data_IF_468532012625
#
_entry.id   IF_468532012625
#
_cell.length_a   1.000
_cell.length_b   1.000
_cell.length_c   1.000
_cell.angle_alpha   90.00
_cell.angle_beta   90.00
_cell.angle_gamma   90.00
#
_symmetry.space_group_name_H-M   'P 1'
#
loop_
_entity.id
_entity.type
_entity.pdbx_description
1 polymer ?
#
# COMPACT_ATOMS: atom_id res chain seq x y z
N UNK A 1 -4.83 -4.64 -49.42
CA UNK A 1 -5.94 -4.88 -48.36
C UNK A 1 -5.97 -4.06 -46.91
N UNK A 2 -7.13 -3.29 -46.74
CA UNK A 2 -6.91 -2.87 -45.36
C UNK A 2 -7.35 -3.77 -44.44
N UNK A 3 -6.81 -3.81 -42.85
CA UNK A 3 -7.34 -4.92 -41.94
C UNK A 3 -7.72 -4.16 -40.69
N UNK A 4 -9.30 -4.09 -40.70
CA UNK A 4 -10.38 -3.36 -39.72
C UNK A 4 -10.47 -4.42 -37.79
N UNK A 5 -9.16 -3.44 -37.76
CA UNK A 5 -9.24 -3.86 -36.00
C UNK A 5 -9.17 -2.62 -35.21
N UNK A 6 -9.28 -2.52 -34.14
CA UNK A 6 -10.01 -2.12 -32.98
C UNK A 6 -8.87 -1.49 -32.24
N UNK A 7 -7.46 -0.76 -32.88
CA UNK A 7 -6.67 0.28 -32.25
C UNK A 7 -6.92 0.76 -30.92
N UNK A 8 -8.25 0.98 -30.17
CA UNK A 8 -8.17 1.96 -29.28
C UNK A 8 -7.67 1.82 -27.45
N UNK A 9 -7.36 0.15 -27.81
CA UNK A 9 -6.67 0.01 -26.50
C UNK A 9 -5.38 -0.97 -26.88
N UNK A 10 -4.93 -0.70 -27.61
CA UNK A 10 -3.66 -1.34 -27.85
C UNK A 10 -2.60 -0.75 -27.47
N UNK A 11 -2.62 0.17 -26.92
CA UNK A 11 -1.45 1.32 -25.93
C UNK A 11 -1.99 0.82 -24.32
N UNK A 12 -1.18 0.15 -23.77
CA UNK A 12 -1.66 -0.55 -22.13
C UNK A 12 -0.95 0.52 -21.30
N UNK A 13 -1.79 0.82 -20.53
CA UNK A 13 -1.65 1.72 -19.86
C UNK A 13 -0.62 1.46 -17.80
N UNK A 14 0.16 1.15 -18.05
CA UNK A 14 1.17 0.72 -17.29
C UNK A 14 2.83 1.50 -17.18
N UNK A 15 3.36 1.18 -15.32
CA UNK A 15 4.92 2.04 -15.47
C UNK A 15 5.16 1.03 -15.81
N UNK A 16 6.32 1.58 -16.69
CA UNK A 16 7.38 0.62 -16.83
C UNK A 16 8.75 1.16 -16.11
N UNK A 17 8.83 2.62 -15.67
CA UNK A 17 10.18 2.77 -14.61
C UNK A 17 9.10 3.64 -13.49
N UNK A 18 9.84 4.13 -12.41
CA UNK A 18 9.58 5.21 -11.42
C UNK A 18 9.38 6.59 -11.92
N UNK A 19 8.36 6.95 -12.11
CA UNK A 19 8.57 8.74 -12.01
C UNK A 19 9.50 9.73 -11.42
N UNK A 20 9.76 9.10 -10.19
CA UNK A 20 10.46 9.62 -9.25
C UNK A 20 11.93 9.52 -9.53
N UNK A 21 12.58 10.74 -9.25
CA UNK A 21 14.03 10.83 -9.42
C UNK A 21 15.65 10.18 -8.64
N UNK A 22 14.66 10.10 -7.84
CA UNK A 22 15.65 9.78 -6.29
C UNK A 22 16.55 8.60 -7.17
N UNK A 23 17.94 8.78 -6.61
CA UNK A 23 19.08 7.83 -7.31
C UNK A 23 18.77 6.16 -6.23
N UNK A 24 18.81 6.47 -4.98
CA UNK A 24 18.61 5.37 -4.79
C UNK A 24 17.65 4.35 -4.72
N UNK A 25 16.32 4.89 -5.19
CA UNK A 25 15.22 4.35 -5.82
C UNK A 25 15.80 3.68 -7.20
N UNK A 26 16.23 4.37 -8.09
CA UNK A 26 16.61 3.87 -9.24
C UNK A 26 17.17 2.48 -9.67
N UNK A 27 18.15 2.66 -8.76
CA UNK A 27 19.55 1.59 -7.86
C UNK A 27 19.06 0.41 -7.33
N UNK A 28 17.53 0.61 -6.50
CA UNK A 28 16.91 -0.22 -6.60
C UNK A 28 15.77 -1.04 -7.89
N UNK A 29 15.64 -0.18 -8.47
CA UNK A 29 14.99 -0.45 -9.64
C UNK A 29 16.22 -1.29 -10.45
N UNK A 30 17.04 -0.76 -10.89
CA UNK A 30 17.70 -1.69 -11.41
C UNK A 30 18.54 -3.25 -10.86
N UNK A 31 18.66 -3.38 -9.43
CA UNK A 31 18.72 -4.16 -9.24
C UNK A 31 17.82 -5.05 -9.06
N UNK A 32 16.49 -5.22 -8.82
CA UNK A 32 15.13 -5.75 -8.95
C UNK A 32 14.81 -6.13 -10.69
N UNK A 33 14.93 -5.05 -11.46
CA UNK A 33 15.10 -5.32 -12.84
C UNK A 33 16.04 -6.52 -13.47
N UNK A 34 16.94 -6.57 -12.66
CA UNK A 34 18.54 -7.68 -13.13
C UNK A 34 17.78 -8.44 -12.53
N UNK A 35 16.91 -9.16 -11.07
CA UNK A 35 17.02 -10.54 -10.40
C UNK A 35 15.12 -10.29 -10.74
N UNK A 36 14.79 -9.59 -11.50
CA UNK A 36 13.22 -10.10 -12.05
C UNK A 36 13.38 -10.77 -13.54
N UNK A 37 14.28 -10.76 -14.52
CA UNK A 37 14.61 -10.86 -15.74
C UNK A 37 15.42 -12.02 -15.50
N UNK A 38 16.15 -12.58 -14.68
CA UNK A 38 17.51 -13.67 -14.48
C UNK A 38 17.24 -14.53 -13.17
N UNK A 39 15.73 -14.19 -12.38
CA UNK A 39 15.56 -15.19 -11.98
C UNK A 39 13.51 -15.51 -12.18
N UNK A 40 13.41 -16.99 -12.13
CA UNK A 40 12.12 -17.39 -12.09
C UNK A 40 10.96 -17.15 -11.05
N UNK A 41 11.41 -16.11 -9.97
CA UNK A 41 10.67 -15.91 -9.22
C UNK A 41 9.80 -14.94 -9.20
N UNK A 42 8.48 -15.09 -9.04
CA UNK A 42 7.15 -14.29 -9.00
C UNK A 42 7.58 -12.66 -8.31
N UNK A 43 8.11 -13.30 -6.74
CA UNK A 43 8.49 -11.80 -6.02
C UNK A 43 8.87 -11.24 -6.72
N UNK A 44 10.29 -11.44 -7.01
CA UNK A 44 10.79 -10.29 -7.93
C UNK A 44 9.96 -9.37 -8.50
N UNK A 45 9.58 -9.81 -9.67
CA UNK A 45 8.52 -9.28 -10.53
C UNK A 45 7.47 -8.40 -9.32
N UNK A 46 7.08 -8.35 -8.65
CA UNK A 46 5.96 -8.16 -8.18
C UNK A 46 6.59 -6.77 -7.50
N UNK A 47 7.57 -7.32 -6.64
CA UNK A 47 8.53 -5.91 -6.06
C UNK A 47 8.77 -4.24 -7.10
N UNK A 48 9.37 -5.34 -8.05
CA UNK A 48 9.69 -4.10 -9.06
C UNK A 48 9.17 -3.58 -9.78
N UNK A 49 7.28 -4.36 -10.05
CA UNK A 49 6.47 -3.17 -10.31
C UNK A 49 5.45 -2.41 -8.59
N UNK A 50 6.13 -2.46 -7.94
CA UNK A 50 5.68 -1.90 -6.59
C UNK A 50 6.80 -0.94 -6.40
N UNK A 51 7.82 -0.82 -6.66
CA UNK A 51 8.60 0.40 -6.86
C UNK A 51 8.51 0.92 -7.92
N UNK A 52 7.93 1.55 -8.70
CA UNK A 52 7.45 2.01 -10.15
C UNK A 52 6.18 2.68 -9.42
N UNK A 53 5.59 2.08 -8.42
CA UNK A 53 4.38 2.52 -8.11
C UNK A 53 4.09 3.97 -7.38
N UNK A 54 3.12 5.04 -7.08
CA UNK A 54 3.30 6.36 -6.89
C UNK A 54 3.10 6.09 -5.44
N UNK A 55 3.52 7.02 -4.48
CA UNK A 55 3.10 6.99 -2.93
C UNK A 55 1.57 6.84 -2.55
N UNK A 56 0.52 7.31 -3.37
CA UNK A 56 -1.06 6.88 -3.42
C UNK A 56 -1.05 5.74 -3.18
N UNK A 57 -0.50 5.00 -4.11
CA UNK A 57 -0.63 3.66 -4.24
C UNK A 57 0.18 2.57 -3.52
N UNK A 58 1.26 3.32 -2.47
CA UNK A 58 2.50 2.55 -1.71
C UNK A 58 1.94 3.03 -0.11
N UNK A 59 0.78 2.44 0.47
CA UNK A 59 0.32 3.52 1.52
C UNK A 59 1.50 2.82 2.92
N UNK A 60 1.59 3.36 3.42
CA UNK A 60 2.05 3.04 4.69
C UNK A 60 1.59 2.12 5.42
N UNK A 61 1.95 0.96 5.87
CA UNK A 61 1.59 -0.28 7.18
C UNK A 61 2.29 0.09 8.81
N UNK A 62 1.29 0.48 9.53
CA UNK A 62 1.12 0.02 10.59
C UNK A 62 1.68 -1.32 10.96
N UNK A 63 2.72 -0.71 12.59
CA UNK A 63 2.76 -2.32 13.23
C UNK A 63 2.09 -3.10 13.55
N UNK A 64 0.75 -2.71 13.87
CA UNK A 64 -0.26 -3.31 14.65
C UNK A 64 -1.07 -4.35 13.52
N UNK A 65 -0.99 -3.53 11.92
CA UNK A 65 -1.53 -4.59 11.02
C UNK A 65 -0.50 -5.79 10.33
N UNK A 66 0.84 -5.01 10.52
CA UNK A 66 2.38 -5.97 10.54
C UNK A 66 2.15 -7.11 11.11
N UNK A 67 1.93 -7.06 12.51
CA UNK A 67 1.90 -7.86 13.88
C UNK A 67 0.94 -8.65 13.32
N UNK A 68 -0.39 -8.90 13.07
CA UNK A 68 -1.73 -9.72 12.95
C UNK A 68 -1.36 -10.19 11.58
N UNK A 69 -0.97 -9.74 10.50
CA UNK A 69 -0.41 -10.64 9.55
C UNK A 69 0.43 -11.47 9.72
N UNK A 70 1.87 -11.38 10.77
CA UNK A 70 3.01 -12.32 10.77
C UNK A 70 2.28 -13.23 11.54
N UNK A 71 1.10 -13.23 12.89
CA UNK A 71 0.86 -14.17 13.58
C UNK A 71 0.11 -15.18 13.13
N UNK A 72 -0.64 -14.64 11.71
CA UNK A 72 -1.49 -15.92 10.95
C UNK A 72 -0.24 -17.44 10.50
N UNK A 73 -0.96 -18.76 10.86
CA UNK A 73 -0.09 -19.65 10.95
C UNK A 73 0.53 -20.02 9.51
N UNK A 74 1.66 -20.53 9.69
CA UNK A 74 2.58 -20.69 8.76
C UNK A 74 3.52 -19.67 8.28
N UNK A 75 3.58 -18.58 8.92
CA UNK A 75 4.19 -17.28 8.77
C UNK A 75 5.49 -16.96 9.39
N UNK A 76 5.34 -17.85 10.57
CA UNK A 76 6.63 -17.95 11.65
C UNK A 76 7.98 -17.98 10.69
N UNK A 77 8.82 -17.61 11.64
CA UNK A 77 9.95 -16.95 11.27
C UNK A 77 10.68 -16.11 10.12
N UNK A 78 9.79 -15.98 9.04
CA UNK A 78 9.71 -15.33 8.01
C UNK A 78 9.58 -14.51 8.53
N UNK A 79 10.38 -13.65 7.11
CA UNK A 79 10.69 -11.98 7.07
C UNK A 79 9.69 -10.78 6.40
N UNK A 80 8.66 -10.41 6.95
CA UNK A 80 7.93 -9.35 6.46
C UNK A 80 8.59 -8.33 5.62
N UNK A 81 7.94 -8.35 4.30
CA UNK A 81 8.58 -7.25 3.21
C UNK A 81 7.49 -6.11 3.01
N UNK A 82 7.89 -4.64 2.91
CA UNK A 82 7.22 -3.74 2.49
C UNK A 82 7.66 -2.71 1.72
N UNK A 83 7.07 -2.86 0.26
CA UNK A 83 7.40 -1.65 -0.37
C UNK A 83 7.11 -0.47 -0.27
N UNK A 84 7.21 -0.16 0.74
CA UNK A 84 6.37 1.45 1.41
C UNK A 84 7.57 1.68 2.73
N UNK A 85 6.43 2.32 3.37
CA UNK A 85 7.00 2.72 5.01
C UNK A 85 6.59 1.95 5.74
N UNK A 86 7.14 1.34 7.14
CA UNK A 86 6.23 1.26 7.91
C UNK A 86 6.23 2.07 9.21
N UNK A 87 5.32 2.37 9.38
CA UNK A 87 4.87 3.49 10.65
C UNK A 87 4.63 2.60 11.70
N UNK A 88 4.53 3.54 13.32
CA UNK A 88 4.21 3.41 14.50
C UNK A 88 2.80 3.36 15.01
N UNK A 89 3.03 2.45 15.88
CA UNK A 89 1.35 2.64 16.36
C UNK A 89 1.16 2.25 17.93
N UNK A 90 0.88 3.25 18.37
CA UNK A 90 1.35 3.90 19.68
C UNK A 90 0.00 2.80 21.28
N UNK A 91 -1.04 2.05 19.89
CA UNK A 91 -2.12 1.62 20.59
C UNK A 91 -1.39 -0.08 21.10
N UNK A 92 -0.67 -0.58 20.42
CA UNK A 92 0.05 -1.72 20.73
C UNK A 92 1.33 -1.32 21.81
N UNK A 93 1.08 -2.29 23.04
CA UNK A 93 2.25 -2.46 23.62
C UNK A 93 3.56 -3.50 23.34
N UNK A 94 3.16 -4.62 23.22
CA UNK A 94 3.59 -5.81 23.02
C UNK A 94 4.22 -5.81 21.43
N UNK A 95 5.62 -6.14 21.35
CA UNK A 95 6.25 -6.00 20.15
C UNK A 95 6.75 -7.50 19.70
N UNK A 96 6.34 -8.55 19.37
CA UNK A 96 7.30 -9.57 19.12
C UNK A 96 8.44 -9.21 17.82
N UNK A 97 9.19 -10.46 18.17
CA UNK A 97 10.57 -10.23 17.34
C UNK A 97 10.32 -10.75 16.10
N UNK A 98 10.19 -9.78 14.89
CA UNK A 98 10.19 -9.36 13.51
C UNK A 98 11.23 -9.09 12.94
N UNK A 99 11.33 -9.74 11.86
CA UNK A 99 12.22 -9.57 10.78
C UNK A 99 11.49 -8.69 9.70
N UNK A 100 11.99 -7.48 9.42
CA UNK A 100 11.47 -6.41 8.54
C UNK A 100 12.21 -5.60 7.34
N UNK A 101 11.82 -5.94 5.99
CA UNK A 101 12.63 -4.75 4.79
C UNK A 101 11.37 -4.54 4.63
N UNK A 102 11.84 -3.07 4.44
CA UNK A 102 10.87 -1.38 4.20
C UNK A 102 11.79 -0.79 3.24
N UNK A 103 11.19 0.17 2.83
CA UNK A 103 11.75 0.74 1.87
C UNK A 103 12.18 2.52 2.90
N UNK A 104 11.60 2.43 3.95
CA UNK A 104 11.23 3.44 5.06
C UNK A 104 10.83 2.93 6.09
N UNK A 105 11.16 3.16 7.38
CA UNK A 105 11.01 2.77 8.82
C UNK A 105 11.03 4.06 9.94
N UNK A 106 9.64 4.58 10.44
CA UNK A 106 9.38 5.80 11.02
C UNK A 106 10.56 5.95 12.57
N UNK A 107 10.81 6.56 12.81
CA UNK A 107 12.39 6.44 14.87
C UNK A 107 11.18 5.70 15.00
N UNK A 108 10.52 5.61 15.82
CA UNK A 108 9.20 5.00 17.06
C UNK A 108 8.98 3.56 16.60
N UNK A 109 8.81 3.20 15.00
CA UNK A 109 8.64 1.69 14.58
C UNK A 109 9.82 1.29 14.88
N UNK A 110 11.41 1.90 14.58
CA UNK A 110 12.61 1.69 14.25
C UNK A 110 13.11 1.21 15.70
N UNK A 111 13.20 1.96 16.42
CA UNK A 111 13.31 2.10 18.17
C UNK A 111 12.32 0.73 18.08
N UNK A 112 11.26 0.49 18.32
CA UNK A 112 10.03 -0.55 19.39
C UNK A 112 10.89 -1.78 18.71
N UNK A 113 10.49 -1.76 17.40
CA UNK A 113 11.34 -3.51 16.26
C UNK A 113 12.71 -3.61 16.94
N UNK A 114 13.57 -2.91 17.55
CA UNK A 114 14.73 -3.16 17.51
C UNK A 114 14.81 -3.48 18.85
N UNK A 115 14.02 -2.94 20.26
CA UNK A 115 14.21 -2.87 21.54
C UNK A 115 13.62 -4.08 21.31
N UNK A 116 12.53 -4.59 20.73
CA UNK A 116 12.08 -6.37 20.80
C UNK A 116 12.95 -7.28 20.27
N UNK A 117 14.16 -7.01 19.80
CA UNK A 117 15.00 -8.01 19.09
C UNK A 117 14.97 -8.52 17.88
N UNK A 118 14.13 -7.04 17.36
CA UNK A 118 13.43 -7.46 15.78
C UNK A 118 14.92 -6.71 14.80
N UNK A 119 14.71 -6.98 13.68
CA UNK A 119 15.92 -7.01 12.77
C UNK A 119 14.95 -6.34 11.49
N UNK A 120 15.72 -4.97 10.97
CA UNK A 120 15.40 -4.37 10.15
C UNK A 120 16.46 -4.27 9.08
N UNK A 121 15.83 -4.86 7.69
CA UNK A 121 16.57 -4.76 6.69
C UNK A 121 16.21 -4.18 5.34
N UNK A 122 17.27 -3.57 4.52
CA UNK A 122 16.96 -2.76 3.35
C UNK A 122 16.21 -4.18 2.43
N UNK A 123 16.16 -3.56 0.91
CA UNK A 123 15.61 -4.17 -0.33
C UNK A 123 16.69 -4.95 -0.43
N UNK A 124 18.11 -4.10 -0.46
CA UNK A 124 19.65 -4.79 -1.48
C UNK A 124 19.61 -5.77 -0.64
N UNK A 125 20.00 -5.38 1.18
CA UNK A 125 20.21 -6.56 2.07
C UNK A 125 19.40 -7.97 1.56
N UNK A 126 17.96 -8.00 1.61
CA UNK A 126 17.23 -8.66 1.39
C UNK A 126 17.17 -9.43 -0.11
N UNK A 127 18.26 -8.60 -1.31
CA UNK A 127 18.16 -9.40 -2.14
C UNK A 127 19.29 -10.13 -2.33
N UNK A 128 20.60 -10.09 -1.35
CA UNK A 128 21.34 -10.71 -0.89
C UNK A 128 20.93 -11.64 0.16
N UNK A 129 20.27 -11.66 1.00
CA UNK A 129 19.57 -13.11 1.89
C UNK A 129 18.64 -13.90 1.48
N UNK A 130 17.69 -13.64 0.25
CA UNK A 130 17.24 -14.16 0.02
C UNK A 130 16.55 -13.53 -1.89
N UNK A 131 17.72 -13.95 -2.63
CA UNK A 131 17.93 -13.66 -3.99
C UNK A 131 16.03 -13.78 -5.12
N UNK A 132 15.96 -15.06 -4.29
CA UNK A 132 14.16 -15.65 -5.13
C UNK A 132 12.85 -15.25 -4.20
N UNK A 133 13.31 -14.48 -2.72
CA UNK A 133 12.61 -14.07 -1.77
C UNK A 133 11.83 -15.05 -1.15
N UNK A 134 12.48 -16.78 -1.10
CA UNK A 134 12.12 -17.69 -0.18
C UNK A 134 12.37 -17.09 1.25
N UNK A 135 11.01 -17.56 2.02
CA UNK A 135 10.68 -16.90 3.51
C UNK A 135 10.19 -15.95 3.52
N UNK A 136 9.69 -15.07 2.81
CA UNK A 136 9.04 -14.00 2.73
C UNK A 136 7.14 -13.78 3.08
N UNK A 137 6.79 -12.77 3.42
CA UNK A 137 5.71 -12.28 3.51
C UNK A 137 5.51 -10.58 2.80
N UNK A 138 4.67 -10.71 1.98
CA UNK A 138 4.61 -9.59 1.52
C UNK A 138 3.76 -8.84 1.52
N UNK A 139 3.65 -7.39 2.47
CA UNK A 139 2.81 -6.83 3.16
C UNK A 139 2.35 -5.74 1.87
N UNK A 140 1.13 -5.08 2.30
CA UNK A 140 0.88 -3.82 1.92
C UNK A 140 -0.18 -3.32 2.80
N UNK A 141 -0.22 -1.92 3.16
CA UNK A 141 -1.36 -0.97 3.64
C UNK A 141 -2.63 -0.87 3.28
N UNK A 142 -3.54 -0.54 3.64
CA UNK A 142 -4.92 -0.50 3.31
C UNK A 142 -4.72 0.95 1.98
N UNK A 143 -5.05 0.17 1.05
CA UNK A 143 -5.48 1.45 -0.55
C UNK A 143 -6.03 2.58 -0.35
N UNK A 144 -7.04 1.72 -0.02
CA UNK A 144 -8.44 2.58 0.18
C UNK A 144 -8.77 2.80 1.83
N UNK A 145 -7.68 3.41 2.32
CA UNK A 145 -7.82 4.04 3.81
C UNK A 145 -7.77 5.55 3.72
N UNK A 146 -7.65 5.98 2.64
CA UNK A 146 -7.42 7.58 2.29
C UNK A 146 -9.02 8.01 2.31
N UNK A 147 -9.08 9.34 2.71
CA UNK A 147 -10.16 10.29 3.05
C UNK A 147 -11.00 10.47 1.58
N UNK A 148 -9.84 10.51 0.42
CA UNK A 148 -10.79 10.41 -1.14
C UNK A 148 -11.62 9.31 -1.31
N UNK A 149 -11.09 8.12 -1.12
CA UNK A 149 -12.24 7.16 -1.13
C UNK A 149 -13.25 6.89 -1.07
N UNK A 150 -13.76 7.92 0.35
CA UNK A 150 -15.36 8.00 1.28
C UNK A 150 -16.15 8.90 0.28
N UNK A 151 -14.92 9.77 -1.04
CA UNK A 151 -16.06 10.47 -1.84
C UNK A 151 -16.01 9.86 -2.96
N UNK A 152 -15.68 9.24 -3.02
CA UNK A 152 -15.74 7.54 -4.48
C UNK A 152 -16.76 7.04 -4.21
N UNK A 153 -17.81 6.84 -5.74
CA UNK A 153 -18.89 6.01 -5.38
C UNK A 153 -20.30 6.38 -6.37
N UNK A 154 -20.57 5.71 -5.68
CA UNK A 154 -22.38 6.48 -6.25
C UNK A 154 -22.69 8.07 -5.72
N UNK A 155 -23.51 8.61 -6.59
CA UNK A 155 -23.50 10.20 -5.84
C UNK A 155 -23.81 10.11 -4.90
N UNK A 156 -23.38 11.37 -3.95
CA UNK A 156 -24.44 11.45 -2.67
C UNK A 156 -26.10 11.93 -2.79
N UNK A 157 -26.56 11.40 -2.35
CA UNK A 157 -28.04 11.65 -2.35
C UNK A 157 -28.87 10.76 -3.49
N UNK A 158 -28.62 10.11 -3.81
CA UNK A 158 -29.02 8.33 -4.29
C UNK A 158 -29.35 7.83 -3.47
N UNK A 159 -30.59 6.86 -3.76
CA UNK A 159 -31.03 6.36 -2.41
C UNK A 159 -30.33 4.78 -2.32
N UNK A 160 -29.64 4.23 -1.11
CA UNK A 160 -28.83 3.81 -0.24
C UNK A 160 -27.39 3.88 -0.87
N UNK A 161 -26.66 5.28 -1.17
CA UNK A 161 -25.72 5.70 -1.25
C UNK A 161 -25.56 6.63 0.01
N UNK A 162 -24.34 5.74 0.43
CA UNK A 162 -23.50 6.42 1.71
C UNK A 162 -22.16 7.47 1.37
N UNK A 163 -22.20 7.56 0.40
CA UNK A 163 -21.10 8.48 -0.25
C UNK A 163 -20.95 9.76 0.39
N UNK A 164 -19.66 10.10 0.98
CA UNK A 164 -19.49 11.39 1.98
C UNK A 164 -19.57 12.48 0.68
N UNK A 165 -20.47 13.66 1.18
CA UNK A 165 -20.80 14.82 0.16
C UNK A 165 -19.27 16.11 0.24
N UNK A 166 -18.64 16.73 -0.04
CA UNK A 166 -18.00 17.63 -0.05
C UNK A 166 -18.74 18.29 0.47
N UNK A 167 -18.46 19.06 1.19
CA UNK A 167 -18.77 19.90 1.93
C UNK A 167 -17.59 20.92 2.79
N UNK A 168 -17.87 22.85 2.63
CA UNK A 168 -16.88 23.06 3.43
C UNK A 168 -16.92 23.15 4.50
N UNK A 169 -17.82 22.96 5.71
CA UNK A 169 -17.90 22.74 6.62
C UNK A 169 -18.44 21.52 7.25
N UNK A 170 -18.99 20.84 8.66
CA UNK A 170 -19.74 20.00 9.01
C UNK A 170 -20.24 20.87 10.28
N UNK A 171 -22.04 20.63 9.84
CA UNK A 171 -22.10 21.16 11.31
C UNK A 171 -24.30 21.22 10.79
N UNK A 172 -24.99 21.38 11.80
CA UNK A 172 -26.79 21.42 11.85
C UNK A 172 -27.07 21.93 10.57
N UNK A 173 -26.07 22.88 10.12
CA UNK A 173 -26.26 23.89 8.97
C UNK A 173 -25.80 23.51 7.35
N UNK A 174 -25.03 22.38 7.68
CA UNK A 174 -24.46 22.26 6.47
C UNK A 174 -24.98 21.47 5.76
N UNK A 175 -25.89 20.83 5.02
CA UNK A 175 -26.37 19.87 3.55
C UNK A 175 -27.06 18.88 4.86
N UNK A 176 -27.85 18.97 5.72
CA UNK A 176 -28.65 18.45 6.49
C UNK A 176 -30.33 18.22 6.36
N UNK A 177 -30.37 19.17 5.37
CA UNK A 177 -31.94 19.74 5.67
C UNK A 177 -32.64 18.58 4.14
N UNK A 178 -33.21 19.56 3.10
CA UNK A 178 -34.04 18.60 1.74
C UNK A 178 -32.91 17.68 1.70
N UNK A 179 -33.82 16.43 1.54
CA UNK A 179 -32.99 15.16 0.85
C UNK A 179 -32.60 14.71 1.87
N UNK A 180 -32.49 14.64 3.25
CA UNK A 180 -31.63 13.59 4.21
C UNK A 180 -32.68 13.38 5.20
N UNK A 181 -33.66 14.21 5.10
CA UNK A 181 -34.70 13.76 6.06
C UNK A 181 -35.95 14.21 5.98
N UNK A 182 -37.19 13.07 6.14
CA UNK A 182 -38.57 12.67 5.88
C UNK A 182 -39.14 14.07 5.37
N UNK A 183 -39.06 14.79 7.08
CA UNK A 183 -39.60 15.89 7.69
C UNK A 183 -39.45 16.82 6.50
N UNK A 184 -38.22 16.95 5.71
CA UNK A 184 -38.21 17.73 5.10
C UNK A 184 -38.26 17.80 3.54
N UNK A 185 -39.16 17.57 2.65
CA UNK A 185 -39.80 17.15 1.49
C UNK A 185 -39.39 15.86 1.24
N UNK A 186 -38.23 15.06 1.25
CA UNK A 186 -38.18 13.68 1.27
C UNK A 186 -36.37 13.22 1.50
N UNK A 187 -36.26 11.81 2.01
CA UNK A 187 -34.79 11.28 2.31
C UNK A 187 -34.97 9.84 1.37
N UNK A 188 -33.73 10.08 0.63
CA UNK A 188 -33.27 9.43 -0.21
C UNK A 188 -31.95 8.13 0.99
#
# INVERSE_FOLDING_TARGET
>A
MGVDIRHNKDRKVRRTEPKSQDIYLRLLVKLYRFLARRTNSRFNKVVLKRLFMSRTNRPPLALSRMIRKMKLPGRDNKTAVVVGTVTDDIRIQDIPKLKVCALRVTKGARSRILKAGGQIMTFDQLAMAAPKGQGTVLLSGPRKGREVYRHFGKAPGTPHSHTKPYVRSKGRKFERARGRRASRGYKN
#
